data_IF_707894566121
#
_entry.id   IF_707894566121
#
_cell.length_a   1.000
_cell.length_b   1.000
_cell.length_c   1.000
_cell.angle_alpha   90.00
_cell.angle_beta   90.00
_cell.angle_gamma   90.00
#
_symmetry.space_group_name_H-M   'P 1'
#
loop_
_entity.id
_entity.type
_entity.pdbx_description
1 polymer ?
#
# COMPACT_ATOMS: atom_id res chain seq x y z
N UNK A 1 -48.27 50.63 -39.00
CA UNK A 1 -47.16 50.33 -39.65
C UNK A 1 -46.29 48.94 -39.15
N UNK A 2 -46.76 47.73 -39.52
CA UNK A 2 -45.42 47.05 -39.70
C UNK A 2 -45.26 46.44 -37.95
N UNK A 3 -45.26 44.77 -37.90
CA UNK A 3 -44.77 43.71 -38.62
C UNK A 3 -43.93 42.67 -37.07
N UNK A 4 -43.99 42.15 -36.94
CA UNK A 4 -43.50 40.77 -36.51
C UNK A 4 -42.34 41.04 -35.30
N UNK A 5 -42.53 40.23 -34.52
CA UNK A 5 -41.39 38.54 -34.33
C UNK A 5 -41.62 37.96 -33.06
N UNK A 6 -41.38 36.57 -33.26
CA UNK A 6 -41.24 36.02 -31.84
C UNK A 6 -40.28 35.82 -31.28
N UNK A 7 -39.51 35.55 -30.13
CA UNK A 7 -38.58 35.76 -29.84
C UNK A 7 -38.47 34.56 -28.41
N UNK A 8 -37.86 33.57 -28.95
CA UNK A 8 -38.18 32.47 -27.96
C UNK A 8 -37.00 32.96 -26.43
N UNK A 9 -37.29 32.55 -25.36
CA UNK A 9 -36.53 33.18 -24.34
C UNK A 9 -36.41 31.33 -23.61
N UNK A 10 -35.70 30.70 -23.82
CA UNK A 10 -35.58 28.84 -23.24
C UNK A 10 -35.15 29.16 -21.49
N UNK A 11 -36.41 28.67 -20.69
CA UNK A 11 -35.66 28.77 -19.11
C UNK A 11 -35.57 27.31 -18.94
N UNK A 12 -34.42 26.75 -18.73
CA UNK A 12 -34.23 25.53 -18.13
C UNK A 12 -34.35 25.87 -17.25
N UNK A 13 -35.42 25.38 -15.70
CA UNK A 13 -35.63 25.14 -14.50
C UNK A 13 -35.56 23.91 -14.15
N UNK A 14 -34.84 23.12 -13.56
CA UNK A 14 -34.57 22.36 -12.27
C UNK A 14 -35.78 21.04 -11.73
N UNK A 15 -35.08 19.77 -12.62
CA UNK A 15 -35.60 18.43 -12.01
C UNK A 15 -34.92 18.96 -10.07
N UNK A 16 -36.14 18.94 -9.45
CA UNK A 16 -35.60 18.52 -7.91
C UNK A 16 -36.04 17.09 -7.64
N UNK A 17 -35.02 16.16 -7.64
CA UNK A 17 -35.37 14.58 -7.32
C UNK A 17 -35.35 14.94 -5.23
N UNK A 18 -35.89 14.06 -5.15
CA UNK A 18 -35.77 13.69 -3.43
C UNK A 18 -37.16 14.03 -2.55
N UNK A 19 -37.46 12.56 -2.15
CA UNK A 19 -38.63 12.52 -0.82
C UNK A 19 -39.16 11.29 -0.90
N UNK A 20 -38.08 10.16 -0.24
CA UNK A 20 -38.71 8.99 0.76
C UNK A 20 -39.27 7.49 0.14
N UNK A 21 -39.02 6.65 0.25
CA UNK A 21 -38.23 5.78 1.51
C UNK A 21 -38.39 4.60 1.50
N UNK A 22 -37.44 3.58 1.55
CA UNK A 22 -37.60 2.44 2.43
C UNK A 22 -35.80 1.74 2.42
N UNK A 23 -36.30 1.97 4.29
CA UNK A 23 -34.86 1.06 4.38
C UNK A 23 -34.63 -0.18 3.81
N UNK A 24 -33.81 -0.38 3.37
CA UNK A 24 -32.72 -1.73 3.26
C UNK A 24 -31.40 -1.42 3.33
N UNK A 25 -31.18 -2.25 4.96
CA UNK A 25 -29.94 -2.22 5.98
C UNK A 25 -28.52 -2.77 4.92
N UNK A 26 -27.74 -1.91 4.71
CA UNK A 26 -26.46 -2.37 3.70
C UNK A 26 -25.36 -2.57 4.34
N UNK A 27 -25.40 -3.83 5.20
CA UNK A 27 -23.71 -4.17 5.54
C UNK A 27 -22.63 -3.49 4.69
N UNK A 28 -22.05 -2.68 5.87
CA UNK A 28 -20.82 -2.80 5.74
C UNK A 28 -19.71 -3.62 4.86
N UNK A 29 -19.79 -3.45 3.63
CA UNK A 29 -19.05 -4.71 2.89
C UNK A 29 -17.40 -3.88 3.44
N UNK A 30 -17.23 -4.84 4.30
CA UNK A 30 -15.67 -4.95 4.35
C UNK A 30 -15.02 -5.23 3.24
N UNK A 31 -14.38 -4.02 2.57
CA UNK A 31 -14.01 -4.13 1.24
C UNK A 31 -12.45 -4.82 1.46
N UNK A 32 -12.33 -5.94 2.47
CA UNK A 32 -11.47 -7.05 2.07
C UNK A 32 -11.26 -7.59 0.60
N UNK A 33 -11.22 -6.60 -0.29
CA UNK A 33 -11.26 -7.98 -1.97
C UNK A 33 -9.77 -8.48 -1.85
N UNK A 34 -10.35 -10.07 -1.44
CA UNK A 34 -9.37 -11.41 -2.12
C UNK A 34 -9.64 -11.46 -3.28
N UNK A 35 -8.36 -10.81 -4.05
CA UNK A 35 -7.84 -11.14 -5.54
C UNK A 35 -7.66 -12.56 -5.54
N UNK A 36 -8.19 -13.42 -6.32
CA UNK A 36 -7.59 -15.21 -5.73
C UNK A 36 -6.05 -14.77 -7.19
N UNK A 37 -5.02 -14.57 -6.69
CA UNK A 37 -4.19 -14.81 -6.63
C UNK A 37 -3.47 -16.05 -7.13
N UNK A 38 -3.44 -15.80 -8.58
CA UNK A 38 -2.72 -16.98 -9.42
C UNK A 38 -1.45 -17.32 -9.19
N UNK A 39 -1.27 -18.59 -8.57
CA UNK A 39 -0.07 -18.90 -7.46
C UNK A 39 1.05 -19.26 -8.39
N UNK A 40 1.59 -18.12 -9.15
CA UNK A 40 3.02 -17.97 -9.60
C UNK A 40 3.88 -17.08 -8.49
N UNK A 41 4.82 -18.29 -8.15
CA UNK A 41 5.65 -17.49 -7.16
C UNK A 41 6.40 -16.18 -7.48
N UNK A 42 6.69 -15.32 -6.46
CA UNK A 42 7.44 -14.21 -7.06
C UNK A 42 8.90 -14.69 -6.49
N UNK A 43 10.08 -14.39 -7.53
CA UNK A 43 11.35 -14.81 -7.22
C UNK A 43 11.63 -13.97 -5.90
N UNK A 44 12.53 -14.38 -5.29
CA UNK A 44 12.59 -13.68 -3.63
C UNK A 44 13.39 -12.45 -4.55
N UNK A 45 14.32 -12.06 -5.20
CA UNK A 45 14.96 -10.73 -5.30
C UNK A 45 14.16 -10.11 -6.26
N UNK A 46 13.09 -10.34 -6.81
CA UNK A 46 12.07 -9.57 -7.68
C UNK A 46 11.30 -8.96 -6.00
N UNK A 47 10.92 -9.49 -5.04
CA UNK A 47 10.02 -8.62 -3.96
C UNK A 47 10.97 -7.88 -3.39
N UNK A 48 12.52 -7.68 -3.56
CA UNK A 48 13.48 -7.05 -2.33
C UNK A 48 13.45 -6.21 -3.29
N UNK A 49 13.22 -6.00 -4.86
CA UNK A 49 13.20 -4.57 -5.85
C UNK A 49 12.03 -3.87 -5.49
N UNK A 50 10.61 -4.92 -5.45
CA UNK A 50 9.58 -4.42 -5.42
C UNK A 50 9.38 -3.21 -4.10
N UNK A 51 9.48 -3.87 -2.92
CA UNK A 51 9.76 -3.49 -1.57
C UNK A 51 10.21 -2.32 -1.66
N UNK A 52 11.32 -2.27 -2.09
CA UNK A 52 12.89 -0.84 -2.19
C UNK A 52 11.49 0.02 -2.85
N UNK A 53 11.22 -0.14 -3.84
CA UNK A 53 10.63 0.94 -4.87
C UNK A 53 9.19 1.32 -3.93
N UNK A 54 8.73 0.41 -3.46
CA UNK A 54 7.42 0.68 -2.39
C UNK A 54 8.17 1.47 -1.18
N UNK A 55 9.03 1.64 -0.33
CA UNK A 55 9.87 2.35 0.14
C UNK A 55 10.12 3.66 0.04
N UNK A 56 11.05 3.88 -1.12
CA UNK A 56 11.05 5.34 -1.95
C UNK A 56 9.85 5.96 -1.68
N UNK A 57 8.83 5.35 -2.35
CA UNK A 57 7.11 5.80 -2.85
C UNK A 57 6.61 6.08 -1.49
N UNK A 58 6.92 5.81 -0.16
CA UNK A 58 6.37 6.25 0.60
C UNK A 58 7.27 7.05 1.31
N UNK A 59 8.46 7.27 1.37
CA UNK A 59 9.69 8.32 1.65
C UNK A 59 8.99 9.46 1.09
N UNK A 60 8.96 9.59 -0.67
CA UNK A 60 8.72 10.67 -1.32
C UNK A 60 7.64 11.18 -1.13
N UNK A 61 6.29 10.42 -0.55
CA UNK A 61 5.10 11.27 -0.36
C UNK A 61 5.01 11.75 1.30
N UNK A 62 6.35 11.81 1.68
CA UNK A 62 6.13 11.82 3.29
C UNK A 62 6.89 13.49 3.13
N UNK A 63 8.32 13.25 2.24
CA UNK A 63 8.81 14.23 1.71
C UNK A 63 8.34 15.17 0.93
N UNK A 64 7.32 14.92 0.51
CA UNK A 64 6.38 16.06 -0.39
C UNK A 64 4.74 16.83 -0.10
N UNK A 65 5.35 16.28 1.48
CA UNK A 65 3.84 16.39 2.22
C UNK A 65 2.62 16.12 1.41
N UNK A 66 2.81 14.69 0.73
CA UNK A 66 1.51 14.41 0.02
C UNK A 66 1.47 12.87 0.87
N UNK A 67 1.30 12.71 2.80
CA UNK A 67 1.32 11.44 3.19
C UNK A 67 0.26 10.44 2.97
N UNK A 68 -0.95 11.10 2.22
CA UNK A 68 -2.51 10.50 2.29
C UNK A 68 -1.59 9.44 1.12
N UNK A 69 -0.64 9.92 0.13
CA UNK A 69 -0.58 8.98 -1.17
C UNK A 69 0.23 7.39 -0.55
N UNK A 70 0.56 7.99 1.17
CA UNK A 70 1.55 6.73 1.76
C UNK A 70 0.86 5.68 1.88
N UNK A 71 -0.41 5.73 1.70
CA UNK A 71 -1.19 4.59 2.39
C UNK A 71 -1.80 3.14 1.61
N UNK A 72 -2.28 3.54 0.55
CA UNK A 72 -2.16 2.23 -0.62
C UNK A 72 -0.19 1.86 -0.64
N UNK A 73 0.76 2.70 -0.75
CA UNK A 73 1.66 1.57 -0.83
C UNK A 73 2.13 0.94 0.53
N UNK A 74 1.81 1.21 1.79
CA UNK A 74 1.90 0.83 2.99
C UNK A 74 1.30 -1.03 3.33
N UNK A 75 -0.36 -0.70 2.55
CA UNK A 75 -0.68 -1.99 2.28
C UNK A 75 -0.14 -2.85 1.41
N UNK A 76 0.05 -2.46 -0.21
CA UNK A 76 1.01 -2.85 -0.45
C UNK A 76 2.11 -3.80 -0.16
N UNK A 77 3.29 -2.57 0.09
CA UNK A 77 4.58 -3.21 0.95
C UNK A 77 4.23 -4.68 1.93
N UNK A 78 3.30 -4.22 2.65
CA UNK A 78 2.62 -5.29 4.30
C UNK A 78 2.71 -6.91 3.14
N UNK A 79 2.16 -6.38 1.95
CA UNK A 79 1.59 -7.75 1.14
C UNK A 79 2.97 -8.48 0.60
N UNK A 80 3.48 -7.69 0.19
CA UNK A 80 5.33 -7.90 -0.29
C UNK A 80 6.24 -8.82 0.61
N UNK A 81 6.10 -8.15 1.66
CA UNK A 81 7.14 -8.16 3.41
C UNK A 81 6.41 -9.90 3.67
N UNK A 82 5.14 -10.09 3.16
CA UNK A 82 4.67 -11.69 3.78
C UNK A 82 5.20 -12.73 2.83
N UNK A 83 5.32 -12.29 1.79
CA UNK A 83 6.02 -13.62 0.89
C UNK A 83 7.11 -13.67 1.04
N UNK A 84 8.31 -12.77 1.70
CA UNK A 84 9.78 -12.98 1.86
C UNK A 84 10.14 -14.34 2.42
N UNK A 85 10.02 -14.80 3.46
CA UNK A 85 10.07 -16.08 3.93
C UNK A 85 10.00 -17.49 3.14
N UNK A 86 8.99 -17.30 2.60
CA UNK A 86 8.18 -18.83 1.61
C UNK A 86 9.04 -18.19 -0.05
N UNK A 87 9.17 -17.09 -0.38
CA UNK A 87 10.50 -17.01 -1.29
C UNK A 87 11.42 -17.35 -1.76
N UNK A 88 12.30 -16.85 -0.11
CA UNK A 88 13.86 -17.28 0.43
C UNK A 88 14.14 -18.88 0.27
N UNK A 89 12.83 -19.49 0.74
CA UNK A 89 12.83 -21.24 0.97
C UNK A 89 13.09 -21.81 -0.22
N UNK A 90 12.64 -21.15 -1.70
CA UNK A 90 13.12 -21.76 -3.05
C UNK A 90 14.44 -21.29 -3.35
N UNK A 91 15.24 -20.30 -2.04
CA UNK A 91 16.56 -20.60 -2.73
C UNK A 91 17.40 -20.93 -1.76
N UNK A 92 18.63 -21.30 -2.26
CA UNK A 92 19.84 -22.29 -1.64
C UNK A 92 20.38 -21.80 -0.35
N UNK A 93 19.21 -21.18 0.45
CA UNK A 93 19.72 -20.56 2.13
C UNK A 93 19.95 -21.60 2.91
N UNK A 94 21.00 -21.36 3.81
CA UNK A 94 20.98 -21.95 4.84
C UNK A 94 20.18 -21.92 6.00
N UNK A 95 19.70 -23.01 7.07
CA UNK A 95 19.06 -22.12 7.78
C UNK A 95 19.08 -20.78 9.02
N UNK A 96 20.56 -20.67 9.07
CA UNK A 96 20.62 -19.24 9.11
C UNK A 96 20.12 -18.14 8.88
N UNK A 97 20.40 -18.03 7.41
CA UNK A 97 19.93 -17.23 6.55
C UNK A 97 18.30 -17.18 6.27
N UNK A 98 17.93 -18.13 6.34
CA UNK A 98 16.37 -18.19 6.58
C UNK A 98 15.69 -17.83 7.81
N UNK A 99 16.29 -17.76 9.06
CA UNK A 99 16.18 -16.68 10.18
C UNK A 99 16.17 -15.79 9.92
N UNK A 100 17.93 -15.08 9.45
CA UNK A 100 17.92 -13.84 8.88
C UNK A 100 16.95 -13.08 8.02
N UNK A 101 16.34 -13.77 7.17
CA UNK A 101 15.29 -12.97 6.52
C UNK A 101 14.22 -12.99 6.91
N UNK A 102 13.50 -13.71 7.96
CA UNK A 102 12.40 -13.90 8.74
C UNK A 102 12.48 -12.50 9.74
N UNK A 103 13.33 -12.00 10.36
CA UNK A 103 14.40 -11.49 11.14
C UNK A 103 13.79 -9.90 10.56
N UNK A 104 14.47 -9.94 9.44
CA UNK A 104 14.25 -8.96 8.51
C UNK A 104 13.09 -8.63 8.03
N UNK A 105 12.37 -9.59 7.79
CA UNK A 105 10.30 -9.23 6.95
C UNK A 105 9.59 -8.70 8.12
N UNK A 106 9.78 -9.30 9.70
CA UNK A 106 9.48 -9.08 10.96
C UNK A 106 10.09 -7.41 11.41
N UNK A 107 11.14 -7.14 11.01
CA UNK A 107 11.01 -5.74 11.10
C UNK A 107 10.72 -4.69 10.46
N UNK A 108 10.54 -5.22 8.96
CA UNK A 108 9.97 -4.56 8.35
C UNK A 108 8.30 -4.08 8.33
N UNK A 109 7.67 -5.44 8.87
CA UNK A 109 6.19 -5.35 9.10
C UNK A 109 6.20 -4.58 10.18
N UNK A 110 7.06 -4.73 11.16
CA UNK A 110 6.57 -3.76 12.46
C UNK A 110 7.18 -2.18 11.90
N UNK A 111 8.11 -2.09 11.63
CA UNK A 111 8.23 -0.35 10.97
C UNK A 111 7.13 0.17 10.06
N UNK A 112 6.86 -0.70 9.27
CA UNK A 112 5.57 -0.30 8.58
C UNK A 112 4.09 -0.38 9.26
N UNK A 113 3.98 -1.11 9.71
CA UNK A 113 2.62 -1.10 10.60
C UNK A 113 2.66 0.23 11.96
N UNK A 114 3.91 0.63 12.04
CA UNK A 114 3.57 1.98 13.19
C UNK A 114 3.61 3.06 12.15
N UNK A 115 3.73 3.19 10.64
CA UNK A 115 3.35 3.94 9.88
C UNK A 115 2.22 3.87 9.54
N UNK A 116 1.69 2.87 9.42
CA UNK A 116 -0.02 2.40 8.75
C UNK A 116 -0.74 2.85 10.28
N UNK A 117 -0.55 2.58 11.05
CA UNK A 117 -1.11 2.93 12.29
C UNK A 117 -1.06 4.64 12.60
N UNK A 118 -0.25 5.29 12.26
CA UNK A 118 -0.66 7.40 11.83
C UNK A 118 -2.03 7.51 11.07
N UNK A 119 -1.88 6.88 10.13
CA UNK A 119 -3.00 6.75 9.03
C UNK A 119 -4.36 6.42 9.34
N UNK A 120 -4.40 5.56 10.77
CA UNK A 120 -5.72 4.93 11.37
C UNK A 120 -5.85 5.85 12.75
N UNK A 121 -5.24 6.60 12.60
CA UNK A 121 -5.70 7.69 14.30
C UNK A 121 -5.19 7.01 15.34
N UNK A 122 -4.25 6.20 15.23
CA UNK A 122 -3.76 5.80 16.40
C UNK A 122 -2.41 6.19 17.07
N UNK A 123 -2.42 6.08 18.23
CA UNK A 123 -1.63 6.75 18.87
C UNK A 123 -0.28 6.76 19.19
N UNK A 124 0.31 5.33 18.54
CA UNK A 124 1.55 4.80 18.54
C UNK A 124 1.87 5.14 16.79
N UNK A 125 1.46 5.86 16.23
CA UNK A 125 1.51 5.88 14.82
C UNK A 125 2.69 7.07 14.76
N UNK A 126 3.41 6.78 13.82
CA UNK A 126 4.72 7.64 13.42
C UNK A 126 5.22 7.77 11.81
N UNK A 127 5.71 8.79 11.83
CA UNK A 127 6.09 8.96 10.54
C UNK A 127 7.40 8.42 9.61
N UNK A 128 7.27 8.74 8.64
CA UNK A 128 8.17 7.63 8.23
C UNK A 128 9.83 7.79 8.43
N UNK A 129 10.67 9.01 8.69
CA UNK A 129 11.78 9.95 8.80
C UNK A 129 12.00 8.77 10.56
N UNK A 130 11.02 8.40 11.43
CA UNK A 130 11.05 8.06 12.59
C UNK A 130 11.84 6.15 12.45
N UNK A 131 11.25 5.49 11.26
CA UNK A 131 10.88 4.05 10.76
C UNK A 131 12.62 3.88 10.28
N UNK A 132 12.67 4.94 9.03
CA UNK A 132 13.82 4.73 7.87
C UNK A 132 14.90 3.91 8.86
N UNK A 133 16.27 4.13 9.49
CA UNK A 133 17.11 3.37 9.83
C UNK A 133 17.03 1.92 9.43
N UNK A 134 15.33 1.43 10.64
CA UNK A 134 15.25 0.27 10.95
C UNK A 134 14.76 -0.62 9.09
N UNK A 135 13.89 0.19 8.53
CA UNK A 135 13.88 0.11 7.11
C UNK A 135 14.96 -0.66 6.75
N UNK A 136 15.84 0.35 6.21
CA UNK A 136 17.03 0.33 5.72
C UNK A 136 17.93 -0.58 6.11
N UNK A 137 18.03 -0.69 7.28
CA UNK A 137 19.05 -2.38 7.66
C UNK A 137 18.77 -3.45 7.50
N UNK A 138 17.06 -3.62 7.53
CA UNK A 138 16.41 -5.15 7.24
C UNK A 138 16.67 -4.79 5.75
N UNK A 139 16.45 -3.76 4.31
CA UNK A 139 16.53 -4.02 3.36
C UNK A 139 18.05 -4.34 2.94
N UNK A 140 19.21 -3.60 3.56
CA UNK A 140 20.32 -4.33 3.48
C UNK A 140 20.56 -5.55 3.77
N UNK A 141 20.21 -5.86 4.67
CA UNK A 141 19.84 -7.66 5.30
C UNK A 141 19.78 -8.76 3.55
N UNK A 142 18.41 -8.14 3.66
CA UNK A 142 17.61 -9.15 2.41
C UNK A 142 18.24 -8.98 1.08
N UNK A 143 19.20 -8.21 0.70
CA UNK A 143 19.71 -7.45 -0.41
C UNK A 143 20.95 -8.31 0.16
N UNK A 144 21.98 -8.47 0.85
CA UNK A 144 22.59 -9.53 1.01
C UNK A 144 22.74 -10.88 0.93
N UNK A 145 21.54 -11.44 1.68
CA UNK A 145 20.60 -12.66 1.12
C UNK A 145 20.23 -13.04 -0.22
N UNK A 146 19.70 -11.72 -1.00
CA UNK A 146 19.78 -12.27 -2.59
C UNK A 146 20.84 -12.09 -3.34
N UNK A 147 21.81 -11.93 -2.83
CA UNK A 147 23.01 -12.25 -3.70
C UNK A 147 24.50 -12.69 -2.41
N UNK A 148 24.01 -13.80 -2.28
CA UNK A 148 25.17 -14.30 -0.91
C UNK A 148 26.50 -14.29 -1.60
N UNK A 149 27.73 -13.27 -1.08
CA UNK A 149 28.88 -14.06 -1.43
C UNK A 149 29.04 -15.13 -1.37
N UNK A 150 29.53 -15.41 -2.47
CA UNK A 150 30.02 -16.85 -2.87
C UNK A 150 31.83 -16.82 -1.96
N UNK A 151 31.94 -17.40 -1.22
CA UNK A 151 33.32 -17.33 -0.47
C UNK A 151 34.31 -18.88 -1.46
#
# INVERSE_FOLDING_TARGET
MVCRSILVLFLLAYLSVVGCNSAENQLVEDSHSHVPKTNAQIPFEVLIVDISGKCDAIKVAFEEDRKDEAHDPLHEIGYLIAKLPDAAREENLSPSELDQVKAASDQLMIAFGKVDALFHGDERGVEYNQVEPDVQNALAVLKEKANPKKE
#
